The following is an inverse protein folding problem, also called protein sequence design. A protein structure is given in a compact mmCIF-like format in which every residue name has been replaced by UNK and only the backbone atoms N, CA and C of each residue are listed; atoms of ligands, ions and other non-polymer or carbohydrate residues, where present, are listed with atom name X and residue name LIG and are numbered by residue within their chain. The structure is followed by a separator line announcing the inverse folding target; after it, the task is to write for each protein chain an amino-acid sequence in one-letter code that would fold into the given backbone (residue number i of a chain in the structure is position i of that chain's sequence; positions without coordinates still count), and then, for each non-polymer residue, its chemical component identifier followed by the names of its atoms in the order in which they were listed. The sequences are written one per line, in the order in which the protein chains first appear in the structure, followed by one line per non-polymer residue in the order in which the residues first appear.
data_IF_913517093131
#
_entry.id   IF_913517093131
#
_cell.length_a   1.000
_cell.length_b   1.000
_cell.length_c   1.000
_cell.angle_alpha   90.00
_cell.angle_beta   90.00
_cell.angle_gamma   90.00
#
_symmetry.space_group_name_H-M   'P 1'
#
loop_
_entity.id
_entity.type
_entity.pdbx_description
1 polymer ?
#
# COMPACT_ATOMS: atom_id res chain seq x y z
N UNK A 1 40.08 5.79 -14.29
CA UNK A 1 39.78 5.17 -15.66
C UNK A 1 37.96 5.44 -15.79
N UNK A 2 37.57 5.37 -16.72
CA UNK A 2 36.39 5.49 -16.95
C UNK A 2 35.61 4.01 -16.47
N UNK A 3 34.71 3.72 -16.00
CA UNK A 3 34.07 2.08 -15.84
C UNK A 3 33.46 1.91 -17.03
N UNK A 4 33.82 1.34 -17.53
CA UNK A 4 33.10 0.87 -19.65
C UNK A 4 31.58 0.26 -18.79
N UNK A 5 30.06 1.12 -18.63
CA UNK A 5 29.20 0.89 -18.74
C UNK A 5 28.83 -0.80 -18.96
N UNK A 6 28.28 -1.52 -18.84
CA UNK A 6 28.05 -3.10 -19.45
C UNK A 6 26.82 -2.55 -20.01
N UNK A 7 26.53 -2.64 -21.41
CA UNK A 7 24.79 -2.56 -22.05
C UNK A 7 24.11 -3.26 -21.89
N UNK A 8 24.31 -4.02 -20.99
CA UNK A 8 23.55 -5.00 -20.33
C UNK A 8 22.96 -3.90 -18.65
N UNK A 9 23.50 -3.40 -18.35
CA UNK A 9 23.26 -2.75 -16.82
C UNK A 9 22.58 -1.20 -17.48
N UNK A 10 22.99 -0.65 -18.66
CA UNK A 10 22.29 0.48 -18.83
C UNK A 10 20.97 0.33 -19.72
N UNK A 11 20.33 -0.85 -20.13
CA UNK A 11 19.44 -1.45 -20.32
C UNK A 11 18.63 -1.72 -19.00
N UNK A 12 18.82 -2.63 -18.07
CA UNK A 12 18.25 -3.03 -16.87
C UNK A 12 18.29 -1.57 -16.44
N UNK A 13 18.98 -0.52 -16.10
CA UNK A 13 18.57 0.95 -15.28
C UNK A 13 17.53 1.54 -16.50
N UNK A 14 17.40 1.86 -17.97
CA UNK A 14 16.35 1.84 -18.36
C UNK A 14 15.38 1.43 -18.35
N UNK A 15 14.92 0.26 -18.19
CA UNK A 15 13.76 -0.75 -17.68
C UNK A 15 13.17 -0.16 -16.15
N UNK A 16 14.09 0.43 -15.67
CA UNK A 16 13.42 0.15 -14.41
C UNK A 16 13.39 2.29 -13.82
N UNK A 17 14.19 3.00 -14.82
CA UNK A 17 13.27 4.54 -15.33
C UNK A 17 12.11 4.25 -15.77
N UNK A 18 11.28 3.15 -16.63
CA UNK A 18 10.55 3.34 -16.98
C UNK A 18 9.58 2.76 -16.50
N UNK A 19 9.68 1.82 -15.72
CA UNK A 19 8.83 1.13 -14.20
C UNK A 19 8.65 2.34 -12.65
N UNK A 20 9.76 3.50 -13.12
CA UNK A 20 9.31 4.20 -12.00
C UNK A 20 8.22 5.36 -12.71
N UNK A 21 8.37 5.36 -13.80
CA UNK A 21 7.55 6.38 -14.40
C UNK A 21 6.65 6.59 -14.52
N UNK A 22 6.25 4.43 -15.14
CA UNK A 22 4.26 3.93 -14.81
C UNK A 22 3.75 4.20 -13.64
N UNK A 23 4.78 3.35 -12.50
CA UNK A 23 4.52 4.05 -10.95
C UNK A 23 3.89 5.35 -10.67
N UNK A 24 4.60 5.96 -11.43
CA UNK A 24 3.82 7.48 -10.92
C UNK A 24 2.35 7.89 -11.88
N UNK A 25 2.89 7.71 -13.16
CA UNK A 25 1.18 7.63 -13.73
C UNK A 25 0.57 6.66 -13.61
N UNK A 26 0.22 6.00 -12.05
CA UNK A 26 -0.43 5.03 -11.91
C UNK A 26 -1.06 3.90 -12.76
N UNK A 27 0.32 3.67 -13.69
CA UNK A 27 0.29 2.20 -14.74
C UNK A 27 0.88 1.21 -13.80
N UNK A 28 0.42 0.89 -12.67
CA UNK A 28 0.85 -0.13 -11.90
C UNK A 28 1.12 -1.33 -12.54
N UNK A 29 0.31 -1.93 -13.65
CA UNK A 29 0.48 -3.55 -14.18
C UNK A 29 2.14 -3.03 -15.49
N UNK A 30 2.15 -2.29 -16.38
CA UNK A 30 3.22 -1.78 -17.02
C UNK A 30 4.40 -1.43 -15.59
N UNK A 31 4.22 -0.89 -14.65
CA UNK A 31 5.38 -0.68 -13.75
C UNK A 31 5.31 -1.94 -13.38
N UNK A 32 5.00 -2.97 -13.14
CA UNK A 32 5.67 -4.18 -12.34
C UNK A 32 6.33 -5.28 -13.90
N UNK A 33 5.81 -5.08 -15.22
CA UNK A 33 6.49 -5.69 -15.98
C UNK A 33 7.64 -4.86 -16.29
N UNK A 34 7.65 -3.56 -16.17
CA UNK A 34 9.51 -3.09 -16.15
C UNK A 34 10.42 -3.33 -15.58
N UNK A 35 10.02 -3.21 -13.89
CA UNK A 35 10.78 -3.72 -13.32
C UNK A 35 11.20 -5.39 -13.54
N UNK A 36 10.57 -6.03 -13.68
CA UNK A 36 10.82 -7.55 -13.44
C UNK A 36 11.79 -7.80 -15.00
N UNK A 37 11.57 -6.87 -15.81
CA UNK A 37 12.63 -6.90 -17.07
C UNK A 37 13.64 -6.03 -16.41
N UNK A 38 13.76 -5.54 -15.92
CA UNK A 38 14.83 -4.78 -15.10
C UNK A 38 15.84 -6.03 -14.05
N UNK A 39 15.01 -6.78 -13.54
CA UNK A 39 15.65 -7.80 -13.03
C UNK A 39 16.11 -8.35 -13.35
N UNK A 40 15.61 -8.98 -14.14
CA UNK A 40 16.17 -10.56 -15.05
C UNK A 40 17.47 -9.88 -15.78
N UNK A 41 17.83 -8.86 -15.94
CA UNK A 41 18.86 -7.93 -16.66
C UNK A 41 19.80 -8.17 -15.49
N UNK A 42 19.58 -7.41 -14.30
CA UNK A 42 20.61 -7.62 -13.25
C UNK A 42 19.77 -7.85 -11.80
N UNK A 43 19.83 -9.07 -11.66
CA UNK A 43 19.17 -9.33 -10.41
C UNK A 43 19.75 -9.51 -9.27
N UNK A 44 21.02 -8.38 -9.15
CA UNK A 44 21.42 -8.48 -7.79
C UNK A 44 21.36 -6.80 -7.70
N UNK A 45 20.45 -5.98 -8.28
CA UNK A 45 19.88 -4.47 -8.17
C UNK A 45 18.99 -4.68 -6.78
N UNK A 46 19.35 -4.03 -5.92
CA UNK A 46 18.12 -4.20 -4.37
C UNK A 46 16.98 -3.40 -5.02
N UNK A 47 17.53 -2.23 -5.45
CA UNK A 47 16.45 -1.47 -5.83
C UNK A 47 15.67 -1.63 -7.03
N UNK A 48 15.79 -2.29 -7.90
CA UNK A 48 14.55 -2.93 -8.72
C UNK A 48 14.00 -3.81 -8.37
N UNK A 49 14.03 -4.75 -6.95
CA UNK A 49 13.56 -5.55 -5.98
C UNK A 49 12.27 -4.74 -5.33
N UNK A 50 13.13 -3.64 -5.21
CA UNK A 50 12.11 -2.80 -3.60
C UNK A 50 11.24 -2.24 -4.63
N UNK A 51 11.65 -1.41 -6.10
CA UNK A 51 10.77 -0.92 -6.64
C UNK A 51 9.39 -1.65 -7.01
N UNK A 52 9.43 -3.30 -7.26
CA UNK A 52 8.72 -4.17 -7.42
C UNK A 52 7.91 -4.78 -6.75
N UNK A 53 8.49 -4.70 -5.27
CA UNK A 53 7.48 -4.99 -4.02
C UNK A 53 6.34 -3.57 -4.04
N UNK A 54 7.17 -2.63 -4.12
CA UNK A 54 6.16 -1.62 -3.84
C UNK A 54 4.90 -1.38 -5.15
N UNK A 55 5.28 -1.64 -6.23
CA UNK A 55 4.53 -1.69 -7.52
C UNK A 55 3.33 -2.90 -7.08
N UNK A 56 3.98 -3.62 -6.46
CA UNK A 56 2.74 -5.43 -6.63
C UNK A 56 1.55 -5.25 -5.28
N UNK A 57 2.66 -3.98 -4.02
CA UNK A 57 1.80 -4.06 -2.53
C UNK A 57 0.52 -3.04 -3.48
N UNK A 58 0.53 -1.83 -3.99
CA UNK A 58 -0.44 -0.98 -4.96
C UNK A 58 -1.05 -1.95 -5.30
N UNK A 59 -0.77 -2.89 -6.05
CA UNK A 59 -2.08 -3.79 -7.44
C UNK A 59 -2.81 -4.42 -6.07
N UNK A 60 -1.99 -4.78 -4.81
CA UNK A 60 -3.02 -5.81 -4.10
C UNK A 60 -2.05 -7.25 -3.65
N UNK A 61 -1.16 -7.37 -5.17
CA UNK A 61 -0.15 -8.83 -4.77
C UNK A 61 0.48 -8.84 -3.50
N UNK A 62 0.19 -9.01 -2.61
CA UNK A 62 0.76 -8.77 -1.30
C UNK A 62 1.89 -10.11 -1.59
N UNK A 63 1.69 -11.36 -1.50
CA UNK A 63 2.31 -12.42 -1.48
C UNK A 63 3.42 -12.67 -2.66
N UNK A 64 3.63 -11.84 -3.90
CA UNK A 64 4.65 -11.64 -4.62
C UNK A 64 5.62 -9.98 -4.18
N UNK A 65 4.57 -8.94 -3.57
CA UNK A 65 5.24 -7.88 -2.93
C UNK A 65 5.81 -8.53 -1.84
N UNK A 66 6.09 -9.31 -0.59
CA UNK A 66 6.58 -9.90 0.31
C UNK A 66 7.87 -10.61 -0.02
N UNK A 67 7.73 -11.62 -1.25
CA UNK A 67 8.80 -11.96 -1.76
C UNK A 67 10.03 -11.22 -2.78
N UNK A 68 9.37 -9.94 -3.40
CA UNK A 68 10.03 -9.19 -3.76
C UNK A 68 10.82 -8.31 -2.84
N UNK A 69 10.42 -8.05 -1.63
CA UNK A 69 10.99 -7.12 -0.89
C UNK A 69 11.98 -7.98 0.27
N UNK A 70 11.68 -9.70 0.23
CA UNK A 70 12.84 -10.07 0.98
C UNK A 70 13.75 -10.34 -0.03
N UNK A 71 14.06 -10.55 -1.25
CA UNK A 71 14.74 -10.14 -1.82
C UNK A 71 15.61 -9.40 -1.87
N UNK A 72 15.10 -7.66 -2.05
CA UNK A 72 15.91 -6.70 -1.42
C UNK A 72 16.41 -6.91 -0.04
N UNK A 73 15.93 -7.35 0.66
CA UNK A 73 16.48 -7.64 2.35
C UNK A 73 17.68 -8.15 2.73
N UNK A 74 17.68 -9.32 1.44
CA UNK A 74 18.52 -9.83 1.30
C UNK A 74 20.18 -9.52 0.56
N UNK A 75 19.81 -7.91 -0.17
CA UNK A 75 20.81 -7.85 -1.24
C UNK A 75 21.12 -6.45 -0.16
N UNK A 76 20.36 -6.14 0.34
CA UNK A 76 21.11 -5.03 1.63
C UNK A 76 20.32 -4.76 2.74
N UNK A 77 21.05 -5.74 3.57
CA UNK A 77 20.70 -6.13 4.85
C UNK A 77 21.14 -4.97 6.00
N UNK A 78 21.95 -3.86 5.59
CA UNK A 78 22.26 -3.15 6.65
C UNK A 78 21.59 -1.91 5.96
N UNK A 79 20.10 -1.94 5.35
CA UNK A 79 19.48 -0.49 5.07
C UNK A 79 18.83 -0.20 5.49
N UNK A 80 18.55 0.85 5.94
CA UNK A 80 17.38 2.19 6.69
C UNK A 80 15.98 1.22 6.10
N UNK A 81 15.65 0.73 5.46
CA UNK A 81 14.53 -0.64 5.05
C UNK A 81 14.70 -1.29 5.58
N UNK A 82 15.71 -2.37 6.06
CA UNK A 82 16.21 -3.48 6.29
C UNK A 82 15.60 -3.25 8.00
N UNK A 83 16.60 -2.43 8.56
CA UNK A 83 16.43 -2.20 9.97
C UNK A 83 14.72 -2.09 10.38
N UNK A 84 14.19 -1.07 9.30
CA UNK A 84 12.39 -1.06 9.49
C UNK A 84 11.89 -2.04 9.51
N UNK A 85 11.88 -3.47 8.82
CA UNK A 85 11.56 -4.64 8.69
C UNK A 85 12.17 -5.67 9.64
N UNK A 86 13.11 -5.64 10.09
CA UNK A 86 13.49 -6.55 11.06
C UNK A 86 13.05 -6.25 12.31
N UNK A 87 12.93 -4.84 12.64
CA UNK A 87 11.92 -4.82 13.73
C UNK A 87 10.52 -5.25 13.94
N UNK A 88 10.31 -5.25 12.88
CA UNK A 88 8.55 -5.77 12.75
C UNK A 88 8.92 -7.81 12.93
N UNK A 89 9.45 -8.08 11.98
CA UNK A 89 9.58 -9.69 12.16
C UNK A 89 10.41 -10.22 13.42
N UNK A 90 11.10 -9.85 14.31
CA UNK A 90 11.78 -9.59 16.03
C UNK A 90 10.98 -9.78 16.76
N UNK A 91 9.91 -8.46 16.57
CA UNK A 91 9.13 -8.21 17.64
C UNK A 91 7.38 -8.39 17.87
N UNK A 92 7.13 -9.09 16.46
CA UNK A 92 6.01 -9.44 15.95
C UNK A 92 5.24 -8.92 15.49
N UNK A 93 4.19 -7.56 16.35
CA UNK A 93 3.90 -6.55 16.05
C UNK A 93 4.72 -4.94 16.47
N UNK A 94 4.48 -4.21 15.89
CA UNK A 94 4.97 -3.09 16.35
C UNK A 94 4.28 -2.12 17.33
N UNK A 95 4.57 -1.20 17.64
CA UNK A 95 4.15 -0.18 18.61
C UNK A 95 2.39 0.01 18.27
N UNK A 96 2.75 0.41 16.30
CA UNK A 96 1.29 0.92 15.88
C UNK A 96 0.28 -0.26 15.82
N UNK A 97 1.35 -1.54 15.55
CA UNK A 97 -0.07 -2.76 15.13
C UNK A 97 -0.68 -3.11 16.77
N UNK A 98 0.15 -2.78 17.81
CA UNK A 98 -0.33 -3.24 19.36
C UNK A 98 -1.39 -2.46 19.80
N UNK A 99 -1.08 -1.05 19.23
CA UNK A 99 -2.25 -0.09 20.12
C UNK A 99 -3.51 -0.06 18.59
N UNK A 100 -3.27 -0.06 17.54
CA UNK A 100 -4.38 -0.05 16.75
C UNK A 100 -5.23 -1.15 16.91
N UNK A 101 -4.71 -2.63 17.09
CA UNK A 101 -5.15 -3.97 17.31
C UNK A 101 -6.00 -3.82 18.71
N UNK A 102 -5.46 -3.35 19.49
CA UNK A 102 -5.79 -3.08 21.23
C UNK A 102 -7.46 -2.16 21.76
N UNK A 103 -7.22 -0.80 20.35
CA UNK A 103 -8.36 -0.11 20.51
C UNK A 103 -9.17 -0.25 19.56
N UNK A 104 -9.07 -1.09 18.43
CA UNK A 104 -10.51 -1.23 17.46
C UNK A 104 -10.83 -2.87 18.34
N UNK A 105 -10.16 -3.64 18.82
CA UNK A 105 -10.42 -5.06 19.57
C UNK A 105 -11.65 -4.24 20.74
N UNK A 106 -11.55 -2.99 21.54
CA UNK A 106 -11.82 -2.67 22.47
C UNK A 106 -12.91 -1.72 21.88
N UNK A 107 -13.19 -1.64 20.86
CA UNK A 107 -14.55 -0.72 20.34
C UNK A 107 -15.05 -1.34 19.45
N UNK A 108 -14.88 -2.92 19.85
CA UNK A 108 -15.65 -4.16 18.97
C UNK A 108 -15.42 -4.09 17.50
N UNK A 109 -14.25 -3.49 17.06
CA UNK A 109 -14.25 -3.92 15.50
C UNK A 109 -14.58 -5.35 15.14
N UNK A 110 -14.85 -5.67 13.68
CA UNK A 110 -14.45 -6.85 13.68
C UNK A 110 -13.02 -7.64 12.96
N UNK A 111 -12.97 -8.78 13.34
CA UNK A 111 -11.38 -8.84 13.45
C UNK A 111 -10.78 -9.24 11.88
N UNK A 112 -11.67 -8.89 10.69
CA UNK A 112 -11.47 -8.43 9.35
C UNK A 112 -11.34 -7.31 8.83
N UNK A 113 -11.86 -6.53 9.89
CA UNK A 113 -11.40 -5.44 10.14
C UNK A 113 -10.16 -4.79 10.66
N UNK A 114 -10.00 -5.06 11.33
CA UNK A 114 -8.23 -5.08 12.18
C UNK A 114 -7.40 -5.71 11.26
N UNK A 115 -7.76 -7.11 10.79
CA UNK A 115 -6.91 -7.56 9.81
C UNK A 115 -6.78 -6.30 8.30
N UNK A 116 -7.77 -5.73 7.76
CA UNK A 116 -7.59 -4.74 6.84
C UNK A 116 -6.86 -3.64 7.65
N UNK A 117 -6.84 -3.27 8.28
CA UNK A 117 -5.87 -2.09 9.52
C UNK A 117 -4.67 -2.48 9.42
N UNK A 118 -4.25 -3.44 9.57
CA UNK A 118 -2.64 -4.31 9.75
C UNK A 118 -2.43 -3.99 8.21
N UNK A 119 -2.83 -4.79 7.68
CA UNK A 119 -2.69 -5.17 5.90
C UNK A 119 -2.53 -3.50 5.85
N UNK A 120 -3.70 -2.53 5.86
CA UNK A 120 -2.57 -1.49 5.21
C UNK A 120 -1.43 -0.99 5.65
N UNK A 121 -1.45 -1.13 7.08
CA UNK A 121 -0.31 -0.46 7.76
C UNK A 121 1.20 -0.97 7.10
N UNK A 122 0.93 -2.50 6.32
CA UNK A 122 2.17 -3.35 6.20
C UNK A 122 2.47 -2.42 4.73
N UNK A 123 1.69 -2.47 3.88
CA UNK A 123 1.24 -1.57 2.47
C UNK A 123 1.91 -0.37 2.63
N UNK A 124 1.72 0.21 3.52
CA UNK A 124 2.26 1.73 3.98
C UNK A 124 3.80 2.11 3.49
N UNK A 125 4.30 1.00 4.73
CA UNK A 125 5.72 1.24 4.88
C UNK A 125 6.21 0.15 3.78
N UNK A 126 5.54 -0.36 2.83
CA UNK A 126 6.22 -0.68 1.28
C UNK A 126 6.39 0.27 0.62
N UNK A 127 5.32 0.90 0.35
CA UNK A 127 5.02 1.61 -0.58
C UNK A 127 5.75 3.45 -0.15
N UNK A 128 6.32 3.16 1.13
CA UNK A 128 7.28 4.62 1.85
C UNK A 128 8.79 3.97 0.71
N UNK A 129 8.89 2.95 0.55
CA UNK A 129 10.55 2.45 -0.04
C UNK A 129 11.51 3.02 0.47
N UNK A 130 12.60 3.50 0.38
CA UNK A 130 13.68 4.26 1.11
C UNK A 130 12.88 5.27 2.10
N UNK A 131 12.00 5.88 1.81
CA UNK A 131 11.70 6.95 2.41
C UNK A 131 11.54 7.15 4.14
N UNK A 132 11.66 7.68 5.11
CA UNK A 132 11.88 8.05 6.34
C UNK A 132 10.22 7.56 7.11
N UNK A 133 10.26 6.44 7.59
CA UNK A 133 9.26 6.61 8.74
C UNK A 133 9.53 7.12 9.95
N UNK A 134 8.19 8.25 10.18
CA UNK A 134 8.50 9.02 11.31
C UNK A 134 7.42 8.22 12.48
N UNK A 135 7.45 7.47 13.30
CA UNK A 135 6.29 6.78 14.28
C UNK A 135 6.86 7.55 15.83
N UNK A 136 6.85 8.88 15.87
CA UNK A 136 6.97 8.93 17.46
C UNK A 136 5.78 8.94 18.34
N UNK A 137 4.90 9.20 17.81
CA UNK A 137 3.25 8.90 17.99
C UNK A 137 2.97 7.76 17.50
N UNK A 138 3.18 6.63 17.97
CA UNK A 138 2.56 5.51 16.87
C UNK A 138 0.62 5.75 17.27
N UNK A 139 0.11 6.30 18.34
CA UNK A 139 -1.15 6.41 18.76
C UNK A 139 -2.02 7.36 16.74
N UNK A 140 -1.05 8.15 16.72
CA UNK A 140 -1.51 9.09 15.74
C UNK A 140 -1.80 8.00 14.50
N UNK A 141 -0.60 6.92 13.90
CA UNK A 141 -1.00 6.33 12.88
C UNK A 141 -1.95 5.65 13.17
N UNK A 142 -1.96 4.74 13.89
CA UNK A 142 -3.00 3.75 14.41
C UNK A 142 -4.72 4.42 14.87
N UNK A 143 -4.02 5.70 15.33
CA UNK A 143 -6.12 6.46 14.63
C UNK A 143 -6.35 6.72 13.52
N UNK A 144 -5.11 7.05 12.43
CA UNK A 144 -5.70 7.02 11.42
C UNK A 144 -5.64 5.85 10.52
N UNK A 145 -5.30 4.90 10.82
CA UNK A 145 -5.72 3.51 10.05
C UNK A 145 -7.00 2.92 10.65
N UNK A 146 -7.24 2.97 11.83
CA UNK A 146 -8.57 2.71 12.25
C UNK A 146 -10.26 3.36 11.50
N UNK A 147 -9.34 5.05 11.33
CA UNK A 147 -10.50 6.17 11.20
C UNK A 147 -10.70 5.42 9.44
N UNK A 148 -9.41 5.19 8.50
CA UNK A 148 -9.21 4.86 6.98
C UNK A 148 -10.35 3.52 6.71
N UNK A 149 -9.85 2.53 7.54
CA UNK A 149 -10.90 1.39 7.65
C UNK A 149 -12.05 1.58 7.98
N UNK A 150 -12.41 2.68 8.93
CA UNK A 150 -13.90 2.35 9.00
C UNK A 150 -14.17 3.28 7.42
N UNK A 151 -13.68 4.39 7.38
CA UNK A 151 -14.53 4.70 6.14
C UNK A 151 -14.63 4.10 4.97
N UNK A 152 -13.52 3.25 4.18
CA UNK A 152 -13.34 2.08 3.11
C UNK A 152 -14.58 1.44 3.41
N UNK A 153 -15.26 0.80 4.61
CA UNK A 153 -15.92 0.13 4.98
C UNK A 153 -17.37 0.53 5.46
N UNK A 154 -17.36 2.01 4.99
CA UNK A 154 -18.86 3.09 5.21
C UNK A 154 -19.71 3.07 6.32
N UNK A 155 -18.57 2.71 7.63
CA UNK A 155 -18.85 3.30 9.35
C UNK A 155 -19.61 5.15 9.13
N UNK A 156 -20.33 5.00 9.71
CA UNK A 156 -20.33 6.06 10.42
C UNK A 156 -19.52 6.47 11.56
N UNK A 157 -18.77 7.38 11.11
CA UNK A 157 -17.64 7.74 12.23
C UNK A 157 -16.65 9.19 12.24
N UNK A 158 -16.59 9.85 13.07
CA UNK A 158 -16.14 11.34 12.90
C UNK A 158 -14.44 10.89 13.43
N UNK A 159 -13.93 12.27 13.02
CA UNK A 159 -12.62 12.61 13.38
C UNK A 159 -12.54 12.87 14.91
N UNK A 160 -13.25 13.76 15.59
CA UNK A 160 -13.59 13.90 16.75
C UNK A 160 -13.58 12.34 17.65
N UNK A 161 -14.44 11.21 17.29
CA UNK A 161 -14.67 10.15 17.93
C UNK A 161 -13.14 9.01 18.13
N UNK A 162 -12.63 9.00 16.78
CA UNK A 162 -11.15 8.31 16.52
C UNK A 162 -10.43 9.25 17.49
N UNK A 163 -9.66 10.58 17.56
CA UNK A 163 -8.80 11.12 18.42
C UNK A 163 -9.66 11.20 19.78
N UNK A 164 -10.57 10.88 20.21
CA UNK A 164 -10.84 10.30 21.64
C UNK A 164 -10.55 9.44 22.23
N UNK A 165 -10.86 7.96 20.96
CA UNK A 165 -10.31 6.87 21.06
C UNK A 165 -8.90 6.22 21.53
N UNK A 166 -8.10 7.22 20.58
CA UNK A 166 -6.65 7.15 20.56
C UNK A 166 -5.78 8.09 21.54
N UNK A 167 -6.31 9.24 22.09
CA UNK A 167 -5.87 10.10 23.29
C UNK A 167 -5.35 11.13 22.14
N UNK A 168 -5.47 11.32 20.63
CA UNK A 168 -4.93 12.56 19.70
C UNK A 168 -5.47 13.38 19.33
N UNK A 169 -5.24 14.27 18.61
CA UNK A 169 -6.16 15.35 18.50
C UNK A 169 -6.36 15.12 16.78
N UNK A 170 -7.29 15.54 16.50
CA UNK A 170 -8.12 15.61 15.64
C UNK A 170 -7.12 15.54 14.34
N UNK A 171 -6.37 17.04 14.58
CA UNK A 171 -5.40 17.36 13.47
C UNK A 171 -4.53 16.64 13.10
N UNK A 172 -4.04 15.95 14.18
CA UNK A 172 -3.00 14.35 14.05
C UNK A 172 -3.70 13.19 13.26
N UNK A 173 -4.90 13.61 13.57
CA UNK A 173 -5.44 12.31 12.76
C UNK A 173 -5.81 12.26 11.23
N UNK A 174 -5.97 13.22 10.73
CA UNK A 174 -6.74 14.21 9.63
C UNK A 174 -5.03 14.18 9.11
N UNK A 175 -4.06 14.87 9.76
CA UNK A 175 -2.73 14.52 8.47
C UNK A 175 -1.90 13.38 8.39
N UNK A 176 -2.32 11.94 9.27
CA UNK A 176 -2.09 10.76 8.96
C UNK A 176 -2.79 9.87 8.04
N UNK A 177 -4.27 10.24 8.40
CA UNK A 177 -5.08 9.51 6.73
C UNK A 177 -4.58 10.40 5.33
N UNK A 178 -4.97 11.61 5.63
CA UNK A 178 -4.34 12.62 4.11
C UNK A 178 -3.09 12.14 3.70
N UNK A 179 -1.97 11.36 4.57
CA UNK A 179 -0.92 10.97 3.97
C UNK A 179 -1.62 9.20 3.84
N UNK A 180 -1.78 8.71 4.45
CA UNK A 180 -2.09 7.30 3.70
C UNK A 180 -2.79 7.31 2.88
N UNK A 181 -4.30 7.97 2.37
CA UNK A 181 -4.65 7.94 1.17
C UNK A 181 -4.25 8.69 0.06
N UNK A 182 -2.99 9.81 0.61
CA UNK A 182 -2.43 9.52 -0.99
C UNK A 182 -1.42 8.90 -1.38
N UNK A 183 -0.66 8.50 -0.22
CA UNK A 183 0.68 7.40 -0.55
C UNK A 183 -0.36 5.85 -1.15
N UNK A 184 -0.74 5.43 -0.78
CA UNK A 184 -1.80 4.06 -1.32
C UNK A 184 -2.78 4.50 -1.64
N UNK A 185 -3.15 5.53 -2.29
CA UNK A 185 -4.47 5.86 -3.17
C UNK A 185 -5.74 4.89 -2.70
N UNK A 186 -5.96 5.12 -1.49
CA UNK A 186 -7.14 4.96 -1.08
C UNK A 186 -8.45 5.59 -1.14
N UNK A 187 -9.57 4.00 -1.84
CA UNK A 187 -10.60 5.26 -2.18
C UNK A 187 -11.73 4.22 -1.35
N UNK A 188 -13.03 5.35 -1.25
CA UNK A 188 -13.69 4.70 -0.73
C UNK A 188 -14.40 3.36 -1.17
N UNK A 189 -14.71 2.23 -0.63
CA UNK A 189 -15.24 0.80 -0.94
C UNK A 189 -13.87 0.49 -1.45
N UNK A 190 -12.94 0.70 -1.66
CA UNK A 190 -11.48 -0.19 -1.57
C UNK A 190 -11.71 -1.74 -1.47
N UNK A 191 -11.62 -2.00 -2.49
CA UNK A 191 -11.65 -3.34 -2.42
C UNK A 191 -10.54 -4.61 -1.62
N UNK A 192 -9.04 -3.82 -1.45
CA UNK A 192 -7.48 -4.00 -0.39
C UNK A 192 -8.63 -4.12 1.06
N UNK A 193 -9.14 -3.18 1.15
CA UNK A 193 -9.81 -2.95 2.78
C UNK A 193 -11.28 -3.14 3.14
N UNK A 194 -11.87 -3.47 1.99
CA UNK A 194 -13.66 -3.24 2.51
C UNK A 194 -13.66 -4.78 3.04
N UNK A 195 -14.38 -4.85 3.80
CA UNK A 195 -14.84 -6.21 4.61
C UNK A 195 -16.23 -6.34 4.19
N UNK A 196 -16.87 -6.88 3.17
CA UNK A 196 -18.40 -6.99 3.52
C UNK A 196 -18.60 -8.12 2.32
N UNK A 197 -19.64 -8.48 2.43
CA UNK A 197 -20.36 -10.12 1.18
C UNK A 197 -20.55 -9.27 0.15
N UNK A 198 -20.85 -8.34 -0.40
CA UNK A 198 -21.06 -7.60 -1.61
C UNK A 198 -20.13 -5.90 -1.50
N UNK A 199 -19.25 -5.67 -2.10
CA UNK A 199 -18.44 -4.44 -2.10
C UNK A 199 -19.65 -3.64 -3.02
N UNK A 200 -19.89 -2.15 -2.51
CA UNK A 200 -20.96 -1.17 -3.60
C UNK A 200 -20.70 -1.21 -5.02
N UNK A 201 -19.12 -1.41 -4.98
CA UNK A 201 -18.62 -1.17 -6.29
C UNK A 201 -18.81 -1.78 -7.50
N UNK A 202 -18.85 -2.98 -6.58
CA UNK A 202 -19.30 -4.14 -7.70
C UNK A 202 -20.70 -3.72 -8.51
N UNK A 203 -21.48 -2.99 -7.40
CA UNK A 203 -23.25 -2.59 -8.84
C UNK A 203 -23.23 -1.62 -9.26
N UNK A 204 -22.17 -0.64 -8.85
CA UNK A 204 -21.52 0.23 -9.53
C UNK A 204 -21.17 -0.07 -11.29
N UNK A 205 -20.43 -1.15 -11.11
CA UNK A 205 -19.66 -1.53 -12.13
C UNK A 205 -20.61 -2.87 -13.29
N UNK A 206 -21.40 -3.12 -12.57
CA UNK A 206 -22.62 -3.73 -13.45
C UNK A 206 -23.80 -2.78 -13.54
N UNK A 207 -24.09 -1.83 -12.76
CA UNK A 207 -24.78 -0.53 -13.96
C UNK A 207 -24.14 0.00 -14.99
N UNK A 208 -22.75 0.40 -14.87
CA UNK A 208 -22.60 0.58 -16.28
C UNK A 208 -22.37 -0.09 -17.10
N UNK A 209 -22.13 -1.27 -16.89
CA UNK A 209 -21.43 -2.00 -18.07
C UNK A 209 -23.35 -2.43 -18.70
N UNK A 210 -24.11 -2.28 -17.53
CA UNK A 210 -25.65 -2.65 -18.29
C UNK A 210 -26.28 -1.29 -18.97
N UNK A 211 -26.03 -0.08 -18.39
CA UNK A 211 -25.95 1.10 -19.83
C UNK A 211 -25.09 1.35 -21.03
N UNK A 212 -23.54 0.72 -21.09
CA UNK A 212 -22.86 0.37 -22.04
C UNK A 212 -24.00 -0.40 -23.38
N UNK A 213 -24.27 -1.77 -22.78
CA UNK A 213 -25.36 -2.94 -23.28
C UNK A 213 -26.35 -1.71 -24.18
N UNK A 214 -27.04 -1.53 -23.03
CA UNK A 214 -28.47 -0.66 -23.79
C UNK A 214 -28.36 1.14 -24.78
N UNK A 215 -27.08 1.43 -24.70
CA UNK A 215 -26.05 2.66 -25.58
C UNK A 215 -26.35 1.30 -26.96
N UNK A 216 -25.26 0.48 -27.00
CA UNK A 216 -25.01 0.04 -27.95
C UNK A 216 -26.35 -0.84 -28.83
N UNK A 217 -27.62 -0.91 -27.98
CA UNK A 217 -28.61 -1.61 -28.80
C UNK A 217 -29.15 -0.17 -29.74
N UNK A 218 -29.12 1.04 -28.99
CA UNK A 218 -29.64 2.11 -29.56
C UNK A 218 -29.00 2.41 -30.39
N UNK A 219 -27.85 2.43 -30.51
CA UNK A 219 -27.06 2.74 -31.95
C UNK A 219 -27.54 1.42 -33.26
N UNK A 220 -27.82 0.50 -33.03
CA UNK A 220 -27.86 -0.34 -33.42
C UNK A 220 -29.18 -0.41 -34.35
N UNK A 221 -30.33 0.37 -33.86
CA UNK A 221 -31.64 0.36 -34.39
C UNK A 221 -32.29 1.55 -35.21
#
# INVERSE_FOLDING_TARGET
MPVTRNATTDRAEAYNQEGLQAYADWDIERAVERFQAAIRLAPERADFHLNLARALARSGDFDQALRALAEFLRLEPDSPVAERFERLFARGLDEVETILTEKMKTSGMPIDEIGAAMQMWLEYRIALGREPLVTRKPEGWAAALDYTVRKVNLRKVTLREIAALYDVNERTVRERFEQLVATLDVMPCDYRYFVGDQNPLDKLVEAAELLEQLEARFRES
#
